data_IF_941184211166
#
_entry.id   IF_941184211166
#
_cell.length_a   1.000
_cell.length_b   1.000
_cell.length_c   1.000
_cell.angle_alpha   90.00
_cell.angle_beta   90.00
_cell.angle_gamma   90.00
#
_symmetry.space_group_name_H-M   'P 1'
#
loop_
_entity.id
_entity.type
_entity.pdbx_description
1 polymer ?
#
# COMPACT_ATOMS: atom_id res chain seq x y z
N UNK A 1 -20.66 7.89 -15.94
CA UNK A 1 -19.45 7.43 -15.53
C UNK A 1 -18.75 7.72 -14.49
N UNK A 2 -18.27 6.89 -13.55
CA UNK A 2 -17.68 7.92 -12.57
C UNK A 2 -16.20 8.95 -12.80
N UNK A 3 -15.47 8.82 -14.11
CA UNK A 3 -14.77 9.73 -14.52
C UNK A 3 -15.28 10.77 -14.94
N UNK A 4 -16.63 10.97 -16.00
CA UNK A 4 -17.41 11.81 -16.63
C UNK A 4 -18.09 12.42 -15.37
N UNK A 5 -18.26 11.94 -13.81
CA UNK A 5 -18.56 13.01 -13.08
C UNK A 5 -17.80 13.26 -11.72
N UNK A 6 -16.54 12.97 -12.29
CA UNK A 6 -15.45 13.64 -11.59
C UNK A 6 -15.13 12.79 -10.39
N UNK A 7 -15.57 12.07 -9.92
CA UNK A 7 -15.90 11.12 -8.87
C UNK A 7 -14.08 11.03 -8.07
N UNK A 8 -14.19 11.85 -6.56
CA UNK A 8 -12.55 11.46 -6.15
C UNK A 8 -12.50 10.02 -6.10
N UNK A 9 -11.33 9.32 -5.97
CA UNK A 9 -10.81 7.99 -6.15
C UNK A 9 -11.12 7.47 -4.55
N UNK A 10 -10.93 8.07 -3.15
CA UNK A 10 -11.81 7.61 -2.52
C UNK A 10 -12.98 7.59 -1.81
N UNK A 11 -13.88 7.85 -2.85
CA UNK A 11 -15.47 8.07 -2.88
C UNK A 11 -15.48 7.05 -3.51
N UNK A 12 -14.98 6.41 -4.71
CA UNK A 12 -14.89 5.35 -5.67
C UNK A 12 -14.17 4.17 -4.98
N UNK A 13 -13.87 4.28 -3.37
CA UNK A 13 -12.74 3.04 -2.89
C UNK A 13 -13.89 2.71 -2.16
N UNK A 14 -14.94 3.27 -1.55
CA UNK A 14 -16.16 3.50 -0.79
C UNK A 14 -17.38 2.75 -1.68
N UNK A 15 -17.38 3.08 -2.35
CA UNK A 15 -18.82 2.51 -3.51
C UNK A 15 -18.09 1.05 -3.76
N UNK A 16 -16.94 1.21 -3.88
CA UNK A 16 -16.34 -0.51 -4.58
C UNK A 16 -16.18 -1.25 -3.40
N UNK A 17 -16.78 -0.60 -1.69
CA UNK A 17 -17.20 -1.66 -0.49
C UNK A 17 -14.90 -1.81 -0.31
N UNK A 18 -14.19 -1.64 -0.56
CA UNK A 18 -12.89 -1.81 -0.04
C UNK A 18 -12.10 -1.23 1.33
N UNK A 19 -13.06 -0.19 1.93
CA UNK A 19 -12.90 0.34 3.08
C UNK A 19 -13.16 -1.12 4.00
N UNK A 20 -14.44 -2.42 3.67
CA UNK A 20 -14.82 -3.36 4.64
C UNK A 20 -13.67 -4.49 4.22
N UNK A 21 -13.02 -4.65 2.78
CA UNK A 21 -12.36 -5.95 2.75
C UNK A 21 -11.30 -6.75 3.84
N UNK A 22 -11.08 -6.21 4.20
CA UNK A 22 -9.90 -6.59 5.55
C UNK A 22 -8.73 -6.37 5.52
N UNK A 23 -8.07 -8.22 6.11
CA UNK A 23 -6.93 -8.81 5.39
C UNK A 23 -6.88 -9.25 3.75
N UNK A 24 -7.92 -9.70 3.53
CA UNK A 24 -7.84 -10.40 1.93
C UNK A 24 -8.01 -9.16 0.37
N UNK A 25 -8.40 -7.79 1.09
CA UNK A 25 -8.22 -7.23 -0.02
C UNK A 25 -7.41 -6.75 -0.98
N UNK A 26 -6.47 -7.18 -0.67
CA UNK A 26 -5.03 -7.05 -2.20
C UNK A 26 -5.50 -8.50 -3.61
N UNK A 27 -6.28 -9.40 -2.88
CA UNK A 27 -7.03 -10.49 -3.82
C UNK A 27 -8.59 -10.08 -4.42
N UNK A 28 -9.12 -9.06 -3.59
CA UNK A 28 -10.07 -8.54 -4.23
C UNK A 28 -10.41 -8.03 -5.24
N UNK A 29 -10.93 -8.81 -6.51
CA UNK A 29 -10.64 -8.12 -7.65
C UNK A 29 -11.88 -6.72 -7.56
N UNK A 30 -12.32 -6.45 -6.86
CA UNK A 30 -12.21 -4.97 -6.99
C UNK A 30 -11.42 -3.68 -6.66
N UNK A 31 -10.69 -4.17 -5.98
CA UNK A 31 -9.38 -3.38 -5.94
C UNK A 31 -8.71 -3.26 -7.03
N UNK A 32 -8.82 -3.96 -8.37
CA UNK A 32 -8.12 -3.93 -9.46
C UNK A 32 -9.34 -2.65 -10.09
N UNK A 33 -10.08 -3.09 -10.27
CA UNK A 33 -10.89 -1.67 -11.20
C UNK A 33 -10.75 -0.53 -10.45
N UNK A 34 -10.48 -0.22 -8.88
CA UNK A 34 -10.01 0.91 -7.93
C UNK A 34 -8.83 1.61 -8.72
N UNK A 35 -7.56 0.38 -8.78
CA UNK A 35 -6.35 1.28 -9.12
C UNK A 35 -6.58 1.35 -10.98
N UNK A 36 -7.38 0.62 -11.66
CA UNK A 36 -7.28 1.22 -12.90
C UNK A 36 -7.92 2.70 -12.55
N UNK A 37 -9.03 3.13 -12.01
CA UNK A 37 -9.99 4.05 -12.29
C UNK A 37 -8.69 5.11 -11.65
N UNK A 38 -8.36 5.02 -10.82
CA UNK A 38 -7.37 5.90 -9.57
C UNK A 38 -6.42 6.06 -10.84
N UNK A 39 -5.83 5.65 -11.58
CA UNK A 39 -4.68 6.22 -13.03
C UNK A 39 -5.05 6.90 -13.59
N UNK A 40 -6.65 6.37 -14.50
CA UNK A 40 -7.40 7.41 -15.53
C UNK A 40 -7.68 8.71 -14.56
N UNK A 41 -8.23 8.86 -13.54
CA UNK A 41 -8.19 9.87 -12.69
C UNK A 41 -7.49 10.63 -12.61
N UNK A 42 -6.16 9.90 -12.44
CA UNK A 42 -4.70 10.99 -12.39
C UNK A 42 -4.30 11.76 -13.81
N UNK A 43 -4.15 10.60 -14.44
CA UNK A 43 -3.98 11.39 -16.36
C UNK A 43 -4.83 12.33 -16.37
N UNK A 44 -6.39 12.44 -15.82
CA UNK A 44 -7.01 13.72 -16.53
C UNK A 44 -7.13 14.92 -15.52
N UNK A 45 -6.44 14.23 -14.00
CA UNK A 45 -6.45 15.62 -13.09
C UNK A 45 -4.66 15.47 -12.75
N UNK A 46 -3.86 16.13 -13.32
CA UNK A 46 -2.06 15.73 -12.64
C UNK A 46 -1.55 16.59 -11.65
N UNK A 47 -2.83 17.53 -11.00
CA UNK A 47 -2.22 17.84 -10.28
C UNK A 47 -2.49 17.08 -8.81
N UNK A 48 -2.78 15.73 -8.78
CA UNK A 48 -2.89 14.49 -8.07
C UNK A 48 -1.81 14.05 -7.32
N UNK A 49 -1.29 14.35 -6.41
CA UNK A 49 -0.21 14.32 -6.16
C UNK A 49 0.04 12.85 -5.18
N UNK A 50 -1.24 12.70 -4.00
CA UNK A 50 -1.43 11.96 -3.16
C UNK A 50 -2.21 10.77 -3.43
N UNK A 51 -2.54 10.28 -4.71
CA UNK A 51 -3.22 9.68 -4.97
C UNK A 51 -2.35 7.98 -5.18
N UNK A 52 -1.90 7.30 -4.36
CA UNK A 52 -1.54 6.05 -4.38
C UNK A 52 -2.35 4.86 -4.01
N UNK A 53 -1.85 3.92 -4.02
CA UNK A 53 -2.59 2.49 -3.30
C UNK A 53 -2.63 2.63 -1.88
N UNK A 54 -1.13 3.24 -1.53
CA UNK A 54 -0.55 2.81 0.00
C UNK A 54 -1.75 3.93 0.33
N UNK A 55 -2.19 5.01 -0.16
CA UNK A 55 -2.31 6.33 0.90
C UNK A 55 -4.05 5.78 1.07
N UNK A 56 -4.74 5.66 -0.07
CA UNK A 56 -6.14 5.43 -0.11
C UNK A 56 -5.87 3.89 0.88
N UNK A 57 -5.34 2.96 0.91
CA UNK A 57 -5.60 2.26 1.82
C UNK A 57 -5.42 2.32 3.21
N UNK A 58 -4.45 3.45 3.41
CA UNK A 58 -4.66 4.09 5.21
C UNK A 58 -4.70 4.64 5.33
N UNK A 59 -5.96 5.48 4.22
CA UNK A 59 -6.80 6.27 4.73
C UNK A 59 -8.32 5.50 5.70
N UNK A 60 -8.16 4.16 5.22
CA UNK A 60 -9.59 3.10 5.82
C UNK A 60 -8.59 2.29 6.80
N UNK A 61 -7.51 1.80 6.73
CA UNK A 61 -6.97 1.04 7.65
C UNK A 61 -5.59 1.18 8.19
N UNK A 62 -5.54 0.63 9.93
CA UNK A 62 -4.63 0.69 10.55
C UNK A 62 -3.64 0.25 9.99
N UNK A 63 -2.23 0.46 10.31
CA UNK A 63 -0.86 -0.24 9.91
C UNK A 63 -0.96 -2.05 9.90
N UNK A 64 -1.31 -1.92 11.05
CA UNK A 64 -1.47 -3.41 11.52
C UNK A 64 -2.69 -4.31 10.76
N UNK A 65 -3.35 -3.43 9.97
CA UNK A 65 -4.09 -4.29 9.03
C UNK A 65 -3.55 -4.99 7.89
N UNK A 66 -2.73 -3.21 7.51
CA UNK A 66 -2.11 -3.31 6.13
C UNK A 66 -1.01 -4.52 6.07
N UNK A 67 -0.31 -4.84 7.50
CA UNK A 67 0.62 -5.68 7.66
C UNK A 67 0.47 -7.07 7.05
N UNK A 68 -1.10 -7.14 7.78
CA UNK A 68 -1.80 -8.24 7.65
C UNK A 68 -2.22 -8.88 6.16
N UNK A 69 -2.13 -7.66 5.74
CA UNK A 69 -3.05 -7.65 3.99
C UNK A 69 -1.02 -8.01 3.27
N UNK A 70 -0.41 -7.38 3.58
CA UNK A 70 0.89 -7.67 2.89
C UNK A 70 1.69 -8.97 3.10
N UNK A 71 1.57 -9.84 4.33
CA UNK A 71 1.94 -11.09 4.28
C UNK A 71 0.75 -11.99 4.09
N UNK A 72 -0.70 -11.92 4.06
CA UNK A 72 -1.61 -12.71 2.90
C UNK A 72 -1.27 -13.32 1.68
N UNK A 73 -1.08 -11.92 0.98
CA UNK A 73 -0.65 -11.96 -0.53
C UNK A 73 0.71 -12.95 -0.27
N UNK A 74 1.37 -13.48 0.29
CA UNK A 74 2.47 -13.79 0.00
C UNK A 74 2.71 -15.17 -0.05
N UNK A 75 1.55 -16.09 -0.09
CA UNK A 75 0.98 -17.35 -0.26
C UNK A 75 0.10 -16.95 -1.56
N UNK A 76 0.23 -15.81 -2.22
CA UNK A 76 -0.73 -15.60 -3.49
C UNK A 76 0.25 -16.20 -4.44
N UNK A 77 -0.12 -16.92 -5.52
CA UNK A 77 0.35 -16.95 -6.89
C UNK A 77 -0.04 -16.01 -8.01
N UNK A 78 -0.60 -15.26 -7.84
CA UNK A 78 -1.01 -13.71 -8.23
C UNK A 78 0.14 -13.20 -8.34
N UNK A 79 1.08 -12.39 -9.60
CA UNK A 79 1.74 -11.56 -9.31
C UNK A 79 1.22 -10.69 -9.67
N UNK A 80 -0.17 -9.79 -9.54
CA UNK A 80 -0.60 -8.63 -9.33
C UNK A 80 -0.77 -8.74 -7.84
N UNK A 81 -1.02 -9.58 -7.11
CA UNK A 81 -1.70 -9.84 -5.32
C UNK A 81 -0.19 -9.72 -5.01
N UNK A 82 0.83 -10.14 -5.57
CA UNK A 82 2.56 -9.74 -4.95
C UNK A 82 2.81 -7.81 -5.10
N UNK A 83 2.51 -8.16 -6.40
CA UNK A 83 2.66 -6.14 -6.89
C UNK A 83 2.23 -5.42 -5.64
N UNK A 84 0.91 -5.41 -5.30
CA UNK A 84 0.14 -4.86 -4.60
C UNK A 84 0.96 -5.05 -3.12
N UNK A 85 0.73 -5.97 -2.49
CA UNK A 85 1.16 -6.04 -1.74
C UNK A 85 2.74 -5.24 -0.99
N UNK A 86 3.86 -5.67 -2.51
CA UNK A 86 4.84 -4.92 -2.63
C UNK A 86 4.79 -2.92 -2.52
N UNK A 87 4.05 -2.71 -3.15
CA UNK A 87 3.58 -1.41 -2.75
C UNK A 87 3.02 -0.99 -1.71
N UNK A 88 2.86 -1.74 -1.10
CA UNK A 88 1.93 -1.47 0.43
C UNK A 88 3.08 -1.71 1.29
N UNK A 89 3.86 -2.83 1.06
CA UNK A 89 5.24 -2.65 2.00
C UNK A 89 5.88 -1.54 1.80
N UNK A 90 6.29 -1.11 0.93
CA UNK A 90 7.07 -0.19 0.01
C UNK A 90 6.85 1.41 1.32
N UNK A 91 4.93 1.44 1.01
CA UNK A 91 4.87 2.46 2.13
C UNK A 91 4.56 2.36 3.12
N UNK A 92 4.56 1.20 3.91
CA UNK A 92 5.10 0.58 5.62
C UNK A 92 6.26 1.29 5.92
N UNK A 93 7.20 0.96 5.19
CA UNK A 93 8.77 1.19 5.36
C UNK A 93 9.20 2.58 5.52
N UNK A 94 8.46 3.42 3.98
CA UNK A 94 8.39 4.81 4.08
C UNK A 94 8.00 5.87 5.55
N UNK A 95 6.74 5.10 5.88
CA UNK A 95 6.11 5.73 6.83
C UNK A 95 6.68 5.40 8.42
N UNK A 96 7.23 4.17 8.48
CA UNK A 96 8.17 3.85 9.62
C UNK A 96 9.38 4.60 9.43
N UNK A 97 10.09 4.90 8.57
CA UNK A 97 11.23 5.81 8.64
C UNK A 97 11.17 6.63 9.08
N UNK A 98 10.00 7.59 8.60
CA UNK A 98 9.30 9.29 8.74
C UNK A 98 9.13 9.31 10.00
N UNK A 99 8.62 8.48 10.73
CA UNK A 99 8.43 8.03 12.64
C UNK A 99 9.49 7.97 13.07
N UNK A 100 10.70 7.73 12.50
CA UNK A 100 11.76 7.46 13.33
C UNK A 100 12.20 5.79 14.05
N UNK A 101 11.55 4.90 13.58
CA UNK A 101 11.38 3.63 14.32
C UNK A 101 12.31 3.16 13.73
N UNK A 102 13.31 2.00 14.74
CA UNK A 102 14.18 1.17 14.50
C UNK A 102 13.87 -0.24 13.73
N UNK A 103 15.01 -0.28 13.10
CA UNK A 103 15.10 -1.16 12.29
C UNK A 103 14.36 -2.46 13.29
N UNK A 104 14.98 -2.63 14.13
CA UNK A 104 13.81 -4.01 15.31
C UNK A 104 12.89 -3.88 15.53
N UNK A 105 12.29 -2.56 15.54
CA UNK A 105 11.28 -2.54 15.57
C UNK A 105 10.43 -2.94 14.36
N UNK A 106 10.52 -2.24 13.63
CA UNK A 106 9.85 -2.79 12.17
C UNK A 106 9.90 -4.14 11.75
N UNK A 107 11.45 -5.19 11.54
CA UNK A 107 11.33 -6.48 11.28
C UNK A 107 10.13 -6.62 12.38
N UNK A 108 10.16 -6.59 14.14
CA UNK A 108 8.98 -6.83 15.34
C UNK A 108 8.08 -7.09 14.69
N UNK A 109 7.65 -5.82 13.81
CA UNK A 109 6.19 -5.30 13.51
C UNK A 109 5.85 -5.88 12.27
N UNK A 110 6.74 -6.22 11.58
CA UNK A 110 6.44 -7.16 10.11
C UNK A 110 5.91 -8.72 10.04
N UNK A 111 6.56 -9.40 10.90
CA UNK A 111 6.36 -10.66 11.12
C UNK A 111 6.71 -11.39 9.98
N UNK A 112 8.03 -11.38 9.73
CA UNK A 112 8.38 -11.85 8.42
C UNK A 112 9.85 -13.34 8.49
N UNK A 113 9.58 -13.88 7.80
CA UNK A 113 10.21 -15.04 7.30
C UNK A 113 11.73 -14.64 7.30
N UNK A 114 13.15 -15.17 7.41
CA UNK A 114 14.46 -14.86 7.17
C UNK A 114 14.74 -14.02 6.18
N UNK A 115 13.98 -14.70 4.86
CA UNK A 115 14.28 -14.06 3.45
C UNK A 115 13.44 -13.14 3.05
N UNK A 116 12.43 -12.82 3.40
CA UNK A 116 11.88 -11.07 3.54
C UNK A 116 12.69 -10.26 4.67
N UNK A 117 12.91 -10.83 5.68
CA UNK A 117 13.60 -10.20 6.20
C UNK A 117 14.97 -9.13 5.95
N UNK A 118 15.64 -10.04 5.43
CA UNK A 118 16.39 -9.74 4.33
C UNK A 118 16.40 -8.67 3.41
N UNK A 119 15.26 -8.77 2.78
CA UNK A 119 15.14 -7.80 1.45
C UNK A 119 14.51 -6.69 2.05
N UNK A 120 13.62 -6.78 3.35
CA UNK A 120 13.47 -5.49 3.63
C UNK A 120 14.44 -4.94 4.71
N UNK A 121 15.26 -5.10 5.28
CA UNK A 121 16.03 -4.78 5.79
C UNK A 121 17.11 -4.06 4.84
N UNK A 122 17.20 -4.64 3.80
CA UNK A 122 17.85 -3.56 2.90
C UNK A 122 16.64 -2.51 2.29
N UNK A 123 15.51 -2.39 1.70
CA UNK A 123 14.93 -1.38 1.69
C UNK A 123 14.75 -0.44 2.90
N UNK A 124 14.30 -0.82 3.91
CA UNK A 124 14.62 -0.06 4.98
C UNK A 124 15.55 0.81 5.51
N UNK A 125 16.73 0.44 4.74
CA UNK A 125 17.98 1.46 5.09
C UNK A 125 18.12 2.29 4.23
N UNK A 126 17.92 1.84 2.76
CA UNK A 126 17.56 2.93 2.24
C UNK A 126 16.69 3.65 1.92
N UNK A 127 15.23 3.70 2.82
CA UNK A 127 14.55 4.79 3.09
C UNK A 127 15.37 5.49 4.32
N UNK A 128 15.90 5.02 5.33
CA UNK A 128 16.71 6.19 6.54
C UNK A 128 17.56 6.94 5.15
N UNK A 129 17.99 6.45 4.61
CA UNK A 129 19.50 7.37 3.65
C UNK A 129 18.86 8.42 2.69
N UNK A 130 17.82 8.08 2.18
CA UNK A 130 17.11 9.00 1.85
C UNK A 130 16.68 10.06 2.65
N UNK A 131 16.14 9.87 3.74
CA UNK A 131 15.47 10.83 4.25
C UNK A 131 16.49 11.78 5.47
N UNK A 132 17.81 11.15 5.27
CA UNK A 132 19.04 11.87 5.67
C UNK A 132 19.95 12.50 4.86
N UNK A 133 19.35 12.52 3.55
CA UNK A 133 20.00 13.22 2.54
C UNK A 133 19.50 14.42 1.78
N UNK A 134 18.19 14.64 2.42
CA UNK A 134 17.14 16.17 2.42
C UNK A 134 17.52 16.95 3.70
#
# INVERSE_FOLDING_TARGET
RWLDDLQPPENVFTLLSLDKGGASLLANPQLRTWVQYAERYKENNPFTTKLTLFAALKAHYRDRVLVKMVNSATVSSSKRDILYAEYVLNGLLGRYAWKGKSLRKVLKKLLLTPEKAKAVTIAYRTKLLELTSK
#
